data_IF_376419398580
#
_entry.id   IF_376419398580
#
_cell.length_a   1.000
_cell.length_b   1.000
_cell.length_c   1.000
_cell.angle_alpha   90.00
_cell.angle_beta   90.00
_cell.angle_gamma   90.00
#
_symmetry.space_group_name_H-M   'P 1'
#
loop_
_entity.id
_entity.type
_entity.pdbx_description
1 polymer ?
#
# COMPACT_ATOMS: atom_id res chain seq x y z
N UNK A 1 -28.94 8.18 13.72
CA UNK A 1 -27.46 6.88 13.44
C UNK A 1 -27.60 7.72 11.91
N UNK A 2 -26.68 8.88 11.82
CA UNK A 2 -26.52 9.32 10.34
C UNK A 2 -25.08 8.54 9.71
N UNK A 3 -25.54 7.86 9.13
CA UNK A 3 -24.17 6.95 7.96
C UNK A 3 -24.30 8.64 7.07
N UNK A 4 -23.49 9.39 6.93
CA UNK A 4 -22.93 9.81 6.02
C UNK A 4 -21.75 8.86 5.15
N UNK A 5 -22.17 8.25 4.12
CA UNK A 5 -21.04 7.75 3.26
C UNK A 5 -20.27 8.69 2.94
N UNK A 6 -19.64 9.98 3.80
CA UNK A 6 -18.69 10.38 3.28
C UNK A 6 -17.73 9.83 2.41
N UNK A 7 -17.63 10.58 1.07
CA UNK A 7 -16.47 9.98 0.27
C UNK A 7 -15.23 9.63 0.74
N UNK A 8 -14.86 10.14 1.81
CA UNK A 8 -13.31 9.99 2.88
C UNK A 8 -13.01 8.11 3.16
N UNK A 9 -14.02 7.61 3.24
CA UNK A 9 -13.95 6.27 3.96
C UNK A 9 -13.33 5.23 3.21
N UNK A 10 -13.62 5.49 1.72
CA UNK A 10 -13.33 3.93 0.89
C UNK A 10 -11.98 5.03 0.33
N UNK A 11 -11.87 5.98 0.06
CA UNK A 11 -10.56 6.48 0.13
C UNK A 11 -9.05 6.13 1.00
N UNK A 12 -9.69 4.97 1.55
CA UNK A 12 -8.52 4.78 2.70
C UNK A 12 -7.85 3.48 2.15
N UNK A 13 -7.88 2.54 1.08
CA UNK A 13 -7.49 1.43 0.68
C UNK A 13 -6.02 2.49 -0.27
N UNK A 14 -6.41 3.41 -1.14
CA UNK A 14 -5.40 4.34 -1.92
C UNK A 14 -4.59 5.04 -0.60
N UNK A 15 -4.79 5.56 0.30
CA UNK A 15 -4.04 6.72 1.37
C UNK A 15 -3.12 5.52 1.95
N UNK A 16 -3.84 3.92 2.79
CA UNK A 16 -3.21 3.62 3.57
C UNK A 16 -1.91 2.62 3.08
N UNK A 17 -2.39 2.03 2.43
CA UNK A 17 -1.25 1.25 1.62
C UNK A 17 -0.19 1.29 1.80
N UNK A 18 0.10 2.48 2.07
CA UNK A 18 1.83 3.40 2.01
C UNK A 18 2.09 3.84 3.02
N UNK A 19 1.54 3.82 4.20
CA UNK A 19 2.12 4.41 5.23
C UNK A 19 3.14 3.80 5.67
N UNK A 20 3.24 2.35 5.25
CA UNK A 20 4.05 1.24 5.70
C UNK A 20 5.02 0.39 4.88
N UNK A 21 5.07 0.69 3.68
CA UNK A 21 5.75 -0.50 2.82
C UNK A 21 7.25 0.10 2.08
N UNK A 22 7.39 1.51 1.96
CA UNK A 22 8.34 2.15 1.76
C UNK A 22 8.33 3.45 2.43
N UNK A 23 9.34 3.69 3.30
CA UNK A 23 9.47 5.25 3.43
C UNK A 23 8.90 6.02 2.70
N UNK A 24 7.85 6.68 3.28
CA UNK A 24 6.96 8.16 2.85
C UNK A 24 7.86 9.47 2.26
N UNK A 25 8.81 9.30 2.68
CA UNK A 25 9.93 10.61 2.09
C UNK A 25 10.94 10.02 1.66
N UNK A 26 11.07 10.55 0.22
CA UNK A 26 12.19 9.88 -0.70
C UNK A 26 13.56 10.25 0.05
N UNK A 27 14.10 9.98 -0.82
CA UNK A 27 16.12 10.28 -0.28
C UNK A 27 15.67 11.91 -0.07
N UNK A 28 16.18 12.18 1.15
CA UNK A 28 16.47 13.65 1.49
C UNK A 28 18.26 13.83 1.16
N UNK A 29 18.33 14.40 0.56
CA UNK A 29 19.31 15.09 0.64
C UNK A 29 19.59 16.54 1.05
N UNK A 30 20.49 16.43 1.99
CA UNK A 30 21.56 17.68 2.88
C UNK A 30 23.14 17.77 2.15
N UNK A 31 23.28 18.93 2.47
CA UNK A 31 24.56 19.61 1.79
C UNK A 31 25.08 20.24 2.74
N UNK A 32 25.72 20.03 3.29
CA UNK A 32 26.48 20.96 4.69
C UNK A 32 27.90 21.39 4.54
N UNK A 33 28.67 22.38 4.77
CA UNK A 33 29.67 22.88 5.02
C UNK A 33 30.01 22.82 6.15
N UNK A 34 30.58 22.21 6.96
CA UNK A 34 31.82 22.01 8.12
C UNK A 34 32.96 22.56 8.46
N UNK A 35 32.90 23.78 8.80
CA UNK A 35 34.48 24.28 9.02
C UNK A 35 35.61 24.22 9.80
N UNK A 36 36.71 24.10 9.21
CA UNK A 36 37.97 23.88 10.21
C UNK A 36 37.74 23.80 11.83
N UNK A 37 37.97 23.19 12.04
CA UNK A 37 37.91 23.16 14.21
C UNK A 37 36.08 22.23 14.46
N UNK A 38 35.19 23.11 13.82
CA UNK A 38 33.87 22.70 14.07
C UNK A 38 33.70 21.20 13.50
N UNK A 39 32.52 21.27 14.25
CA UNK A 39 31.63 20.23 13.92
C UNK A 39 30.00 20.69 13.62
N UNK A 40 29.16 19.88 13.02
CA UNK A 40 27.62 20.26 12.70
C UNK A 40 27.05 18.73 12.54
N UNK A 41 25.81 19.06 12.84
CA UNK A 41 24.60 17.79 13.03
C UNK A 41 23.24 18.32 12.48
N UNK A 42 22.71 17.04 11.53
CA UNK A 42 21.41 17.81 11.48
C UNK A 42 20.38 16.56 11.96
N UNK A 43 19.48 17.27 12.64
CA UNK A 43 18.50 16.56 13.33
C UNK A 43 17.23 15.58 12.31
N UNK A 44 17.57 14.22 13.06
CA UNK A 44 16.40 13.62 11.64
C UNK A 44 15.03 13.39 13.17
N UNK A 45 13.81 14.08 12.99
CA UNK A 45 12.91 14.19 13.55
C UNK A 45 12.18 12.58 13.84
N UNK A 46 11.74 12.21 15.29
CA UNK A 46 10.55 11.50 15.44
C UNK A 46 10.80 10.05 14.72
N UNK A 47 11.62 9.43 14.35
CA UNK A 47 12.54 8.06 13.88
C UNK A 47 11.68 7.38 15.12
N UNK A 48 10.77 6.22 14.48
CA UNK A 48 9.93 4.58 15.49
C UNK A 48 11.44 4.07 15.61
N UNK A 49 10.77 3.17 16.88
CA UNK A 49 11.92 2.16 17.24
C UNK A 49 11.86 1.17 16.08
N UNK A 50 12.99 0.54 15.66
CA UNK A 50 13.66 -0.28 14.81
C UNK A 50 13.20 0.02 13.04
N UNK A 51 12.98 1.25 13.12
CA UNK A 51 12.95 2.16 11.85
C UNK A 51 15.27 1.89 11.06
N UNK A 52 14.66 1.68 9.67
CA UNK A 52 15.88 0.97 9.13
C UNK A 52 16.20 2.71 8.49
N UNK A 53 17.76 3.32 9.11
CA UNK A 53 17.95 4.35 8.35
C UNK A 53 19.28 4.16 7.35
N UNK A 54 18.78 4.17 6.36
CA UNK A 54 20.23 3.88 5.71
C UNK A 54 20.85 5.48 4.72
N UNK A 55 21.91 5.68 5.33
CA UNK A 55 22.76 7.29 5.20
C UNK A 55 23.80 6.62 3.85
N UNK A 56 23.77 7.70 3.24
CA UNK A 56 25.16 8.00 2.25
C UNK A 56 25.28 9.17 2.65
N UNK A 57 27.01 9.34 2.81
CA UNK A 57 27.86 10.66 2.98
C UNK A 57 29.24 11.21 2.01
N UNK A 58 28.75 11.95 1.07
CA UNK A 58 30.21 12.32 0.78
C UNK A 58 30.66 13.53 1.17
N UNK A 59 32.34 13.32 0.82
CA UNK A 59 33.11 14.62 1.17
C UNK A 59 33.95 14.86 0.65
N UNK A 60 34.22 16.25 0.42
CA UNK A 60 36.01 16.78 -0.29
C UNK A 60 36.65 16.35 0.43
N UNK A 61 36.78 15.95 1.61
CA UNK A 61 38.23 15.43 1.95
C UNK A 61 37.78 15.21 3.42
N UNK A 62 38.26 14.45 4.24
CA UNK A 62 38.70 13.58 5.89
C UNK A 62 37.43 14.89 6.61
N UNK A 63 36.88 13.47 6.91
CA UNK A 63 35.46 13.98 8.18
C UNK A 63 35.17 12.81 9.03
N UNK A 64 34.69 13.05 10.13
CA UNK A 64 34.38 11.65 11.10
C UNK A 64 32.70 12.43 10.98
N UNK A 65 32.04 11.31 11.37
CA UNK A 65 30.51 11.23 10.96
C UNK A 65 30.02 9.93 12.03
N UNK A 66 29.12 10.45 12.70
CA UNK A 66 27.98 9.89 13.63
C UNK A 66 26.59 9.59 13.75
N UNK A 67 25.79 8.49 13.80
CA UNK A 67 24.79 8.60 14.23
C UNK A 67 24.39 8.59 15.55
N UNK A 68 23.43 9.11 16.06
CA UNK A 68 23.53 9.73 17.96
C UNK A 68 21.84 9.98 18.03
N UNK A 69 21.16 9.11 18.78
CA UNK A 69 20.05 9.42 19.72
C UNK A 69 19.92 10.99 20.49
N UNK A 70 18.66 11.36 20.66
CA UNK A 70 18.65 13.29 20.78
C UNK A 70 19.17 12.76 22.58
N UNK A 71 18.75 11.57 23.25
CA UNK A 71 19.21 11.82 24.82
C UNK A 71 20.50 11.51 25.40
N UNK A 72 21.61 11.01 24.19
CA UNK A 72 23.06 10.88 24.27
C UNK A 72 23.36 12.17 23.62
N UNK A 73 23.05 12.82 23.04
CA UNK A 73 23.59 14.12 22.25
C UNK A 73 23.69 15.38 23.61
N UNK A 74 22.55 15.22 24.36
CA UNK A 74 22.18 16.35 25.21
C UNK A 74 23.81 16.15 26.25
N UNK A 75 24.38 15.45 26.00
CA UNK A 75 25.79 14.92 27.31
C UNK A 75 26.73 15.40 27.32
N UNK A 76 27.46 16.12 25.89
CA UNK A 76 28.72 16.22 25.54
C UNK A 76 29.09 15.45 24.17
N UNK A 77 29.25 15.90 22.95
CA UNK A 77 29.91 14.96 22.15
C UNK A 77 31.09 13.89 22.64
N UNK A 78 31.75 14.24 23.71
CA UNK A 78 33.16 13.22 23.31
C UNK A 78 33.05 11.91 24.51
N UNK A 79 31.44 11.69 25.09
CA UNK A 79 31.51 10.23 25.86
C UNK A 79 29.60 9.82 25.20
N UNK A 80 29.62 10.03 23.47
CA UNK A 80 28.75 9.70 23.19
C UNK A 80 28.59 7.91 22.99
N UNK A 81 27.45 7.15 22.96
CA UNK A 81 27.21 5.84 22.37
C UNK A 81 26.73 6.06 20.60
N UNK A 82 27.11 6.13 20.16
CA UNK A 82 26.43 6.65 18.73
C UNK A 82 25.98 5.24 18.23
N UNK A 83 25.16 5.08 18.00
CA UNK A 83 24.77 4.12 16.30
C UNK A 83 25.70 3.65 15.50
N UNK A 84 26.09 4.50 14.99
CA UNK A 84 27.26 4.18 13.79
C UNK A 84 28.26 5.33 14.14
N UNK A 85 29.45 5.42 13.80
CA UNK A 85 30.35 5.90 13.93
C UNK A 85 31.70 5.45 13.01
N UNK A 86 31.80 6.39 11.88
CA UNK A 86 32.63 6.23 10.69
C UNK A 86 33.57 7.49 10.78
N UNK A 87 34.55 6.93 9.47
CA UNK A 87 35.31 8.27 9.03
C UNK A 87 35.08 8.34 7.34
N UNK A 88 35.00 9.26 6.90
CA UNK A 88 35.09 9.34 5.42
C UNK A 88 35.95 10.40 5.16
N UNK A 89 36.36 9.56 4.28
CA UNK A 89 37.35 10.76 2.93
C UNK A 89 36.42 10.99 1.81
N UNK A 90 36.04 10.38 1.34
CA UNK A 90 35.37 10.75 -0.45
C UNK A 90 33.99 10.38 0.13
N UNK A 91 33.81 8.91 0.27
CA UNK A 91 32.41 8.38 0.26
C UNK A 91 32.19 7.46 1.48
N UNK A 92 30.84 7.25 2.03
CA UNK A 92 30.74 6.06 3.26
C UNK A 92 29.30 5.70 3.42
N UNK A 93 28.68 4.87 3.16
CA UNK A 93 27.15 4.30 3.14
C UNK A 93 27.36 2.54 4.67
N UNK A 94 25.98 3.63 5.52
CA UNK A 94 25.42 2.61 6.22
C UNK A 94 24.25 2.43 6.13
N UNK A 95 23.71 1.73 6.82
CA UNK A 95 22.59 1.12 7.17
C UNK A 95 22.58 0.77 9.08
N UNK A 96 21.66 1.24 9.73
CA UNK A 96 21.64 0.94 10.89
C UNK A 96 20.06 1.01 11.40
N UNK A 97 19.81 0.07 12.83
CA UNK A 97 18.57 0.19 13.36
C UNK A 97 18.11 1.16 14.44
N UNK A 98 16.78 1.63 14.37
CA UNK A 98 16.96 3.15 15.23
C UNK A 98 16.33 1.76 16.62
N UNK A 99 17.24 2.14 17.47
CA UNK A 99 17.14 1.14 18.66
C UNK A 99 16.41 2.15 19.68
N UNK A 100 15.54 3.14 19.59
CA UNK A 100 15.04 3.73 20.46
C UNK A 100 14.20 4.64 19.84
N UNK A 101 12.86 4.81 19.75
CA UNK A 101 11.92 5.51 19.16
C UNK A 101 12.11 7.17 19.75
N UNK A 102 12.66 8.19 18.86
CA UNK A 102 12.82 9.88 19.23
C UNK A 102 13.99 10.48 17.77
N UNK A 103 14.35 11.32 18.67
CA UNK A 103 14.71 12.36 17.63
C UNK A 103 16.24 11.92 17.44
N UNK A 104 16.87 11.92 16.36
CA UNK A 104 18.21 11.36 16.22
C UNK A 104 19.26 12.46 15.71
N UNK A 105 20.58 12.21 15.21
CA UNK A 105 21.45 13.43 15.03
C UNK A 105 22.16 12.67 13.85
N UNK A 106 22.96 13.21 12.84
CA UNK A 106 23.83 12.58 12.46
C UNK A 106 24.97 13.61 12.60
N UNK A 107 25.80 13.63 12.99
CA UNK A 107 26.82 14.37 13.33
C UNK A 107 27.99 14.69 12.36
N UNK A 108 28.70 15.15 11.84
CA UNK A 108 29.91 15.79 11.02
C UNK A 108 30.85 16.75 11.84
N UNK A 109 31.85 15.63 12.13
CA UNK A 109 32.97 16.25 13.07
C UNK A 109 33.98 16.37 12.45
N UNK A 110 34.72 18.08 11.75
CA UNK A 110 35.56 18.44 11.19
C UNK A 110 36.55 18.84 12.67
N UNK A 111 36.51 18.52 13.83
CA UNK A 111 37.56 19.25 15.00
C UNK A 111 39.12 19.14 14.87
N UNK A 112 39.59 18.15 14.09
CA UNK A 112 40.71 17.87 13.82
C UNK A 112 41.26 18.31 12.54
N UNK A 113 40.18 18.40 11.51
CA UNK A 113 40.70 19.21 10.11
C UNK A 113 41.28 20.71 10.27
N UNK A 114 42.43 20.82 9.08
CA UNK A 114 42.67 22.26 8.85
C UNK A 114 42.15 23.06 8.20
N UNK A 115 41.05 22.54 7.19
CA UNK A 115 40.35 23.39 6.55
C UNK A 115 39.03 22.83 6.29
N UNK A 116 37.98 23.66 5.62
CA UNK A 116 36.34 23.41 5.64
C UNK A 116 35.90 21.89 4.98
N UNK A 117 34.78 21.56 5.04
CA UNK A 117 34.65 20.50 4.54
C UNK A 117 33.21 20.39 3.90
N UNK A 118 33.63 20.42 2.68
CA UNK A 118 32.06 20.34 2.07
C UNK A 118 31.43 18.61 1.86
N UNK A 119 29.95 18.63 2.89
CA UNK A 119 29.49 17.12 2.55
C UNK A 119 27.81 16.95 2.71
N UNK A 120 27.71 16.35 1.81
CA UNK A 120 26.60 15.64 0.97
C UNK A 120 25.95 14.68 1.53
N UNK A 121 25.00 14.57 2.00
CA UNK A 121 24.21 13.14 2.86
C UNK A 121 22.87 12.91 2.21
N UNK A 122 22.81 11.97 1.62
CA UNK A 122 21.62 11.21 1.06
C UNK A 122 20.87 10.32 2.70
N UNK A 123 19.92 10.83 3.29
CA UNK A 123 18.64 9.92 3.79
C UNK A 123 17.62 9.24 3.26
N UNK A 124 17.64 7.80 3.72
CA UNK A 124 16.34 7.15 3.64
C UNK A 124 16.48 6.47 5.16
N UNK A 125 15.06 6.72 5.38
CA UNK A 125 14.22 6.14 6.52
C UNK A 125 12.96 4.83 6.36
N UNK A 126 13.21 4.15 6.61
CA UNK A 126 12.22 2.77 6.12
C UNK A 126 12.11 2.51 7.43
N UNK A 127 10.47 2.17 7.70
CA UNK A 127 10.01 1.25 8.90
C UNK A 127 10.68 -0.11 8.53
N UNK A 128 10.86 -0.94 9.63
CA UNK A 128 11.23 -2.02 9.67
C UNK A 128 10.55 -3.18 8.66
N UNK A 129 10.91 -4.49 8.22
CA UNK A 129 9.81 -5.18 7.62
C UNK A 129 8.27 -5.79 8.05
N UNK A 130 9.11 -6.28 9.56
CA UNK A 130 8.09 -6.72 10.33
C UNK A 130 7.21 -5.84 10.61
N UNK A 131 7.18 -4.17 11.24
CA UNK A 131 6.43 -3.35 11.13
C UNK A 131 5.15 -2.67 9.60
N UNK A 132 5.80 -2.68 8.96
CA UNK A 132 5.39 -2.61 7.45
C UNK A 132 4.71 -3.55 7.16
N UNK A 133 4.98 -4.95 7.45
CA UNK A 133 4.13 -5.77 7.46
C UNK A 133 2.58 -6.06 8.07
N UNK A 134 2.87 -5.97 9.42
CA UNK A 134 1.80 -5.73 10.58
C UNK A 134 0.73 -4.08 9.89
N UNK A 135 1.35 -3.23 9.64
CA UNK A 135 0.48 -2.12 9.39
C UNK A 135 -0.07 -2.24 8.25
N UNK A 136 0.40 -2.91 7.04
CA UNK A 136 -0.02 -3.13 5.95
C UNK A 136 -1.35 -4.62 6.00
N UNK A 137 -1.41 -5.27 7.17
CA UNK A 137 -2.31 -6.83 7.53
C UNK A 137 -3.33 -5.76 8.21
N UNK A 138 -2.76 -4.73 8.80
CA UNK A 138 -4.29 -4.37 10.09
C UNK A 138 -4.97 -3.37 8.83
N UNK A 139 -4.67 -2.84 7.56
CA UNK A 139 -5.36 -1.99 6.84
C UNK A 139 -6.20 -2.77 6.35
N UNK A 140 -5.67 -4.01 5.29
CA UNK A 140 -6.44 -4.87 5.06
C UNK A 140 -7.59 -6.11 5.93
N UNK A 141 -7.16 -6.28 7.11
CA UNK A 141 -8.32 -6.62 8.38
C UNK A 141 -9.35 -5.53 8.23
N UNK A 142 -9.32 -4.14 8.33
CA UNK A 142 -10.13 -2.87 8.46
C UNK A 142 -10.54 -2.94 6.79
N UNK A 143 -10.04 -3.24 5.70
CA UNK A 143 -11.22 -3.60 4.49
C UNK A 143 -11.89 -4.58 4.55
N UNK A 144 -11.58 -5.21 5.39
CA UNK A 144 -12.11 -6.64 5.55
C UNK A 144 -13.54 -6.81 6.17
N UNK A 145 -13.38 -5.74 7.50
CA UNK A 145 -14.34 -5.47 8.66
C UNK A 145 -15.08 -4.35 7.88
N UNK A 146 -14.45 -3.72 6.86
CA UNK A 146 -15.78 -2.67 5.73
C UNK A 146 -16.41 -3.21 4.80
N UNK A 147 -15.90 -4.32 4.20
CA UNK A 147 -17.04 -5.10 3.53
C UNK A 147 -18.07 -5.63 4.14
N UNK A 148 -17.58 -6.08 5.18
CA UNK A 148 -18.81 -6.69 6.37
C UNK A 148 -19.95 -6.01 6.85
N UNK A 149 -19.87 -4.75 6.56
CA UNK A 149 -20.28 -3.57 6.59
C UNK A 149 -21.55 -3.11 5.68
N UNK A 150 -21.07 -3.67 4.71
CA UNK A 150 -21.61 -3.58 3.34
C UNK A 150 -22.12 -4.67 2.52
N UNK A 151 -22.09 -6.39 3.02
CA UNK A 151 -22.46 -7.42 2.84
C UNK A 151 -22.22 -8.44 3.70
N UNK A 152 -23.34 -9.08 3.62
CA UNK A 152 -23.31 -10.80 4.48
C UNK A 152 -22.45 -11.88 3.55
N UNK A 153 -21.32 -11.99 4.01
CA UNK A 153 -21.02 -13.57 3.89
C UNK A 153 -20.08 -13.52 5.04
N UNK A 154 -19.69 -15.02 4.38
CA UNK A 154 -18.59 -15.58 6.28
C UNK A 154 -17.21 -14.87 6.09
N UNK A 155 -16.79 -14.70 7.58
CA UNK A 155 -15.43 -13.82 7.42
C UNK A 155 -14.63 -14.83 6.88
N UNK A 156 -13.46 -13.74 5.73
CA UNK A 156 -12.48 -14.83 5.69
C UNK A 156 -11.34 -13.48 5.95
N UNK A 157 -10.03 -14.50 6.54
CA UNK A 157 -8.73 -13.45 6.80
C UNK A 157 -8.90 -12.57 5.68
N UNK A 158 -7.85 -11.23 6.23
CA UNK A 158 -7.25 -10.88 5.22
C UNK A 158 -5.64 -10.53 5.77
N UNK A 159 -4.86 -10.22 5.11
CA UNK A 159 -3.03 -10.03 5.43
C UNK A 159 -2.49 -9.69 4.70
N UNK A 160 -1.17 -9.66 4.78
CA UNK A 160 0.40 -9.70 4.18
C UNK A 160 1.57 -10.70 4.97
N UNK A 161 1.97 -11.53 4.15
CA UNK A 161 3.09 -12.33 4.76
C UNK A 161 4.41 -12.44 3.58
N UNK A 162 5.62 -13.01 3.54
CA UNK A 162 5.98 -13.56 3.10
C UNK A 162 5.68 -14.60 2.69
N UNK A 163 5.88 -15.39 1.20
CA UNK A 163 5.22 -16.18 0.69
C UNK A 163 6.52 -17.17 0.00
N UNK A 164 8.01 -16.57 0.13
CA UNK A 164 9.13 -17.40 -0.47
C UNK A 164 8.86 -17.91 -1.70
N UNK A 165 8.10 -16.99 -2.33
CA UNK A 165 7.86 -17.51 -3.61
C UNK A 165 7.40 -16.35 -4.51
N UNK A 166 7.60 -15.94 -6.21
CA UNK A 166 7.07 -14.69 -6.84
C UNK A 166 5.62 -15.26 -7.29
N UNK A 167 4.56 -15.04 -5.72
CA UNK A 167 3.23 -15.30 -6.56
C UNK A 167 2.31 -13.76 -5.98
N UNK A 168 1.04 -13.49 -6.49
CA UNK A 168 0.35 -12.32 -5.50
C UNK A 168 -0.09 -12.63 -4.53
N UNK A 169 -0.77 -14.06 -4.41
CA UNK A 169 -1.34 -13.96 -2.70
C UNK A 169 -1.16 -15.40 -2.64
N UNK A 170 -0.79 -16.07 -1.32
CA UNK A 170 -0.54 -17.21 -0.68
C UNK A 170 -1.99 -17.80 -0.77
N UNK A 171 -1.53 -19.45 -1.19
CA UNK A 171 -2.05 -20.63 -0.97
C UNK A 171 -2.74 -21.33 -0.19
N UNK A 172 -3.34 -20.31 0.74
CA UNK A 172 -4.36 -20.83 2.13
C UNK A 172 -5.88 -20.14 2.40
N UNK A 173 -6.07 -20.65 3.65
CA UNK A 173 -7.70 -20.32 3.63
C UNK A 173 -8.07 -18.62 3.85
N UNK A 174 -8.10 -17.63 2.87
CA UNK A 174 -8.31 -16.18 3.26
C UNK A 174 -7.63 -15.34 2.11
N UNK A 175 -7.28 -14.06 2.37
CA UNK A 175 -6.72 -13.32 0.94
C UNK A 175 -5.09 -12.97 1.87
N UNK A 176 -4.67 -13.30 1.55
CA UNK A 176 -3.15 -13.32 2.13
C UNK A 176 -2.01 -12.44 0.85
N UNK A 177 -1.84 -11.13 0.83
CA UNK A 177 -1.08 -10.41 -0.22
C UNK A 177 0.65 -11.15 0.42
N UNK A 178 1.58 -11.31 -0.92
CA UNK A 178 2.86 -11.66 -0.86
C UNK A 178 3.42 -10.30 -0.78
N UNK A 179 4.10 -10.31 -0.20
CA UNK A 179 5.16 -9.30 -0.08
C UNK A 179 6.44 -9.12 -1.66
N UNK A 180 6.18 -10.26 -1.68
CA UNK A 180 7.27 -10.55 -3.37
C UNK A 180 7.18 -9.82 -4.21
N UNK A 181 5.72 -10.10 -4.09
CA UNK A 181 4.60 -9.26 -5.28
C UNK A 181 3.99 -7.69 -5.24
N UNK A 182 4.35 -7.22 -4.11
CA UNK A 182 4.36 -5.63 -4.25
C UNK A 182 5.91 -5.22 -4.44
N UNK A 183 6.69 -5.84 -3.97
CA UNK A 183 8.27 -5.69 -4.27
C UNK A 183 8.30 -5.46 -5.74
N UNK A 184 7.96 -6.52 -6.64
CA UNK A 184 8.26 -6.67 -7.70
C UNK A 184 7.27 -5.56 -8.51
N UNK A 185 5.98 -5.80 -8.03
CA UNK A 185 5.50 -4.67 -9.09
C UNK A 185 6.19 -3.51 -8.90
N UNK A 186 6.63 -3.14 -7.96
CA UNK A 186 7.01 -1.50 -7.40
C UNK A 186 8.37 -1.56 -8.32
N UNK A 187 8.99 -2.24 -8.57
CA UNK A 187 10.45 -2.98 -9.14
C UNK A 187 10.21 -2.65 -10.62
N UNK A 188 8.77 -3.34 -11.14
CA UNK A 188 9.15 -2.81 -12.62
C UNK A 188 8.34 -2.09 -13.00
N UNK A 189 7.46 -1.64 -12.17
CA UNK A 189 6.33 -0.40 -12.97
C UNK A 189 7.50 0.72 -12.85
N UNK A 190 8.42 1.17 -11.84
CA UNK A 190 8.90 2.29 -11.33
C UNK A 190 8.29 3.57 -11.37
N UNK A 191 7.10 3.48 -11.31
CA UNK A 191 5.49 4.27 -11.04
C UNK A 191 4.68 3.78 -9.42
N UNK A 192 4.80 4.86 -8.80
CA UNK A 192 4.58 4.39 -7.26
C UNK A 192 2.61 4.32 -7.35
N UNK A 193 2.41 5.30 -8.31
CA UNK A 193 0.76 5.78 -8.52
C UNK A 193 0.36 4.37 -9.04
N UNK A 194 1.25 3.67 -10.22
CA UNK A 194 0.70 2.76 -11.04
C UNK A 194 0.69 0.76 -10.13
N UNK A 195 1.60 1.26 -9.34
CA UNK A 195 1.56 0.06 -8.63
C UNK A 195 0.58 0.14 -7.40
N UNK A 196 -0.08 1.30 -6.74
CA UNK A 196 -1.33 1.37 -5.99
C UNK A 196 -2.20 0.52 -6.81
N UNK A 197 -2.65 0.93 -8.31
CA UNK A 197 -3.44 0.70 -9.44
C UNK A 197 -3.65 -0.71 -9.16
N UNK A 198 -2.56 -1.11 -9.54
CA UNK A 198 -2.86 -2.54 -9.78
C UNK A 198 -2.63 -3.66 -8.23
N UNK A 199 -2.15 -3.26 -8.05
CA UNK A 199 -2.32 -3.86 -5.99
C UNK A 199 -3.74 -3.89 -5.75
N UNK A 200 -4.56 -2.61 -6.45
CA UNK A 200 -5.90 -2.49 -5.86
C UNK A 200 -6.63 -3.49 -6.78
N UNK A 201 -6.12 -3.53 -7.99
CA UNK A 201 -6.85 -4.28 -8.41
C UNK A 201 -6.88 -5.76 -8.01
N UNK A 202 -5.74 -6.24 -7.91
CA UNK A 202 -5.50 -7.50 -7.49
C UNK A 202 -6.33 -7.98 -6.30
N UNK A 203 -6.23 -7.25 -5.32
CA UNK A 203 -6.96 -7.19 -3.97
C UNK A 203 -8.30 -7.63 -3.89
N UNK A 204 -9.06 -6.43 -5.25
CA UNK A 204 -10.38 -7.01 -5.63
C UNK A 204 -10.62 -7.83 -6.35
N UNK A 205 -9.69 -8.15 -7.39
CA UNK A 205 -10.16 -9.44 -7.79
C UNK A 205 -10.01 -10.69 -6.66
N UNK A 206 -9.42 -10.69 -5.80
CA UNK A 206 -9.30 -11.88 -4.75
C UNK A 206 -10.96 -11.80 -4.06
N UNK A 207 -10.90 -10.97 -3.67
CA UNK A 207 -12.40 -10.59 -2.90
C UNK A 207 -13.34 -10.84 -3.53
N UNK A 208 -13.39 -10.58 -4.73
CA UNK A 208 -14.52 -11.18 -5.97
C UNK A 208 -14.71 -12.42 -6.05
N UNK A 209 -13.24 -13.00 -6.48
CA UNK A 209 -12.83 -14.43 -6.15
C UNK A 209 -13.96 -15.19 -4.95
N UNK A 210 -13.71 -14.68 -4.18
CA UNK A 210 -13.89 -14.91 -2.64
C UNK A 210 -15.36 -15.06 -2.85
N UNK A 211 -16.13 -13.82 -2.77
CA UNK A 211 -17.24 -13.46 -2.47
C UNK A 211 -18.57 -14.21 -3.60
N UNK A 212 -17.61 -14.28 -4.41
CA UNK A 212 -18.42 -15.27 -5.48
C UNK A 212 -18.34 -17.09 -5.33
N UNK A 213 -17.42 -17.06 -4.91
CA UNK A 213 -16.98 -18.31 -4.09
C UNK A 213 -18.12 -18.97 -3.14
N UNK A 214 -18.36 -18.15 -2.10
CA UNK A 214 -19.09 -18.42 -0.64
C UNK A 214 -20.63 -17.99 -0.95
N UNK A 215 -20.65 -17.07 -2.27
CA UNK A 215 -22.26 -17.29 -2.87
C UNK A 215 -22.67 -17.89 -3.75
N UNK A 216 -21.88 -18.69 -4.27
CA UNK A 216 -22.27 -20.25 -4.91
C UNK A 216 -22.46 -19.38 -6.69
N UNK A 217 -21.91 -18.45 -6.96
CA UNK A 217 -22.03 -18.30 -8.47
C UNK A 217 -21.72 -19.05 -9.26
N UNK A 218 -22.51 -19.70 -10.88
CA UNK A 218 -22.19 -20.67 -11.26
C UNK A 218 -21.18 -20.16 -12.03
N UNK A 219 -20.52 -18.94 -12.16
CA UNK A 219 -19.38 -19.19 -12.84
C UNK A 219 -18.08 -18.49 -11.85
N UNK A 220 -18.11 -18.97 -10.63
CA UNK A 220 -17.05 -18.55 -9.35
C UNK A 220 -16.07 -18.68 -10.23
N UNK A 221 -15.23 -19.90 -11.05
CA UNK A 221 -13.97 -20.38 -11.21
C UNK A 221 -13.57 -19.64 -12.38
N UNK A 222 -14.41 -18.60 -13.28
CA UNK A 222 -14.09 -17.72 -14.43
C UNK A 222 -13.72 -16.58 -14.62
N UNK A 223 -12.38 -16.61 -14.83
CA UNK A 223 -11.41 -15.51 -14.46
C UNK A 223 -12.25 -14.48 -14.55
N UNK A 224 -12.66 -14.05 -16.62
CA UNK A 224 -13.11 -12.92 -16.81
C UNK A 224 -14.50 -12.90 -15.87
N UNK A 225 -15.32 -13.86 -15.65
CA UNK A 225 -16.71 -13.21 -14.22
C UNK A 225 -16.04 -12.63 -13.08
N UNK A 226 -14.78 -13.22 -12.66
CA UNK A 226 -14.00 -12.97 -11.50
C UNK A 226 -13.56 -10.84 -11.77
N UNK A 227 -13.01 -10.75 -12.71
CA UNK A 227 -12.31 -9.73 -13.40
C UNK A 227 -13.71 -8.66 -13.47
N UNK A 228 -14.59 -8.63 -14.04
CA UNK A 228 -16.15 -8.38 -14.20
C UNK A 228 -17.05 -8.18 -13.34
N UNK A 229 -16.65 -8.70 -11.93
CA UNK A 229 -17.05 -8.66 -10.53
C UNK A 229 -16.41 -7.81 -10.20
N UNK A 230 -15.01 -7.75 -10.17
CA UNK A 230 -14.04 -7.03 -8.82
C UNK A 230 -14.31 -5.42 -9.76
N UNK A 231 -14.76 -5.51 -11.05
CA UNK A 231 -14.85 -3.74 -11.43
C UNK A 231 -16.30 -3.51 -11.04
N UNK A 232 -17.33 -4.57 -10.93
CA UNK A 232 -18.49 -3.79 -10.63
C UNK A 232 -18.57 -3.33 -8.90
N UNK A 233 -17.67 -4.30 -7.84
CA UNK A 233 -17.22 -3.65 -6.62
C UNK A 233 -15.92 -2.40 -6.89
N UNK A 234 -15.24 -2.19 -7.38
CA UNK A 234 -14.47 -1.12 -7.33
C UNK A 234 -15.23 -0.03 -7.83
N UNK A 235 -16.04 -0.01 -8.22
CA UNK A 235 -16.94 1.05 -8.92
C UNK A 235 -17.99 1.38 -7.78
N UNK A 236 -18.51 0.48 -7.38
CA UNK A 236 -19.76 0.56 -6.19
C UNK A 236 -18.57 1.65 -5.16
N UNK A 237 -17.73 1.10 -4.55
CA UNK A 237 -16.87 1.51 -3.68
C UNK A 237 -15.74 2.65 -4.10
N UNK A 238 -15.89 3.49 -5.08
CA UNK A 238 -15.68 4.42 -5.50
C UNK A 238 -14.44 4.57 -5.76
N UNK A 239 -13.35 3.17 -6.58
CA UNK A 239 -12.30 3.33 -7.05
C UNK A 239 -12.03 3.25 -8.47
N UNK A 240 -12.86 4.26 -9.40
CA UNK A 240 -13.17 3.97 -10.54
C UNK A 240 -11.31 4.75 -11.17
N UNK A 241 -11.42 5.49 -10.85
CA UNK A 241 -9.55 6.12 -10.95
C UNK A 241 -9.35 4.88 -10.85
N UNK A 242 -9.00 4.20 -9.57
CA UNK A 242 -7.86 3.37 -9.56
C UNK A 242 -7.91 1.47 -10.50
N UNK A 243 -9.26 1.00 -10.74
CA UNK A 243 -8.73 0.11 -12.01
C UNK A 243 -8.83 0.95 -13.10
N UNK A 244 -9.14 2.25 -13.62
CA UNK A 244 -9.31 2.91 -14.87
C UNK A 244 -7.39 3.09 -15.18
N UNK A 245 -6.93 3.45 -13.97
CA UNK A 245 -5.25 3.32 -14.36
C UNK A 245 -4.53 1.79 -14.54
N UNK A 246 -4.95 1.04 -13.28
CA UNK A 246 -4.45 -0.38 -13.84
C UNK A 246 -4.82 -0.88 -14.92
N UNK A 247 -6.14 -0.60 -15.39
CA UNK A 247 -6.57 -1.09 -17.07
C UNK A 247 -5.84 -0.35 -18.22
N UNK A 248 -5.71 0.77 -17.91
CA UNK A 248 -5.38 1.76 -19.17
C UNK A 248 -3.74 1.35 -19.40
N UNK A 249 -3.01 1.76 -18.28
CA UNK A 249 -1.73 1.26 -18.31
C UNK A 249 -1.17 -0.34 -18.71
N UNK A 250 -2.37 -1.01 -18.63
CA UNK A 250 -1.76 -2.30 -18.87
C UNK A 250 -1.90 -2.79 -20.65
N UNK A 251 -3.35 -1.76 -20.64
CA UNK A 251 -3.20 -2.11 -22.09
C UNK A 251 -2.00 -1.01 -23.08
N UNK A 252 -1.72 -0.19 -22.26
CA UNK A 252 -0.80 1.21 -23.32
C UNK A 252 0.65 0.61 -22.80
N UNK A 253 1.22 -0.51 -21.90
CA UNK A 253 2.32 -0.85 -21.31
C UNK A 253 2.41 -2.25 -21.58
N UNK A 254 2.33 -2.93 -22.07
CA UNK A 254 2.20 -4.43 -22.47
C UNK A 254 3.57 -4.90 -21.97
N UNK A 255 5.34 -4.60 -22.53
CA UNK A 255 5.85 -5.10 -22.87
C UNK A 255 6.45 -5.14 -20.97
N UNK A 256 5.98 -3.87 -20.56
CA UNK A 256 6.21 -3.64 -19.24
C UNK A 256 5.60 -4.81 -18.28
N UNK A 257 4.88 -4.76 -18.19
CA UNK A 257 3.73 -6.22 -17.71
C UNK A 257 4.46 -7.09 -17.69
N UNK A 258 4.64 -7.80 -19.16
CA UNK A 258 5.44 -9.09 -19.53
C UNK A 258 6.86 -9.58 -18.75
N UNK A 259 7.86 -8.37 -18.29
CA UNK A 259 8.61 -8.67 -16.95
C UNK A 259 7.72 -9.38 -15.86
N UNK A 260 7.13 -8.55 -15.65
CA UNK A 260 6.41 -8.86 -14.18
C UNK A 260 5.57 -10.07 -14.32
N UNK A 261 4.59 -10.06 -15.58
CA UNK A 261 4.04 -11.34 -15.67
C UNK A 261 4.76 -13.17 -15.85
N UNK A 262 6.52 -12.90 -16.60
CA UNK A 262 7.11 -13.91 -16.60
C UNK A 262 7.85 -14.40 -15.26
N UNK A 263 7.58 -13.75 -13.96
CA UNK A 263 8.18 -13.40 -13.21
C UNK A 263 6.98 -14.50 -11.77
N UNK A 264 5.90 -14.07 -12.32
CA UNK A 264 4.51 -14.64 -11.80
C UNK A 264 4.16 -15.98 -12.76
N UNK A 265 4.85 -16.28 -13.15
CA UNK A 265 4.43 -17.48 -14.23
C UNK A 265 2.96 -18.58 -13.53
N UNK A 266 3.41 -18.50 -12.25
CA UNK A 266 2.41 -19.24 -11.84
C UNK A 266 1.31 -19.49 -11.40
N UNK A 267 1.30 -18.45 -11.74
CA UNK A 267 -0.01 -16.86 -11.38
C UNK A 267 -0.67 -16.31 -12.57
N UNK A 268 -1.29 -16.98 -13.53
CA UNK A 268 -2.19 -16.34 -14.49
C UNK A 268 -3.08 -15.42 -14.50
N UNK A 269 -3.16 -15.25 -12.83
CA UNK A 269 -4.55 -14.38 -12.80
C UNK A 269 -3.81 -12.83 -12.40
N UNK A 270 -2.74 -12.77 -11.95
CA UNK A 270 -1.97 -11.39 -11.60
C UNK A 270 -0.34 -11.37 -12.17
N UNK A 271 0.15 -10.00 -12.20
CA UNK A 271 -1.07 -9.20 -12.72
C UNK A 271 -1.98 -8.70 -14.02
N UNK A 272 -2.65 -7.84 -13.91
CA UNK A 272 -4.06 -7.46 -15.11
C UNK A 272 -2.71 -7.61 -16.00
N UNK A 273 -3.09 -8.74 -17.32
CA UNK A 273 -2.53 -8.40 -18.67
C UNK A 273 -3.13 -7.75 -19.31
N UNK A 274 -2.67 -7.21 -20.24
CA UNK A 274 -3.35 -6.39 -21.38
C UNK A 274 -4.60 -7.23 -21.90
N UNK A 275 -4.26 -7.95 -22.31
CA UNK A 275 -6.02 -8.69 -22.59
C UNK A 275 -6.43 -8.44 -21.97
N UNK A 276 -7.06 -8.72 -20.51
CA UNK A 276 -8.08 -8.47 -19.78
C UNK A 276 -7.87 -6.86 -19.26
N UNK A 277 -7.24 -6.22 -19.31
CA UNK A 277 -6.96 -4.76 -19.40
C UNK A 277 -8.06 -4.16 -20.05
N UNK A 278 -7.79 -4.53 -21.35
CA UNK A 278 -9.08 -3.97 -22.59
C UNK A 278 -10.44 -4.55 -22.33
N UNK A 279 -10.71 -5.83 -21.46
CA UNK A 279 -11.87 -5.46 -20.93
C UNK A 279 -12.37 -4.54 -19.65
N UNK A 280 -11.22 -4.86 -18.88
CA UNK A 280 -11.77 -3.71 -17.47
C UNK A 280 -11.67 -2.70 -18.10
N UNK A 281 -10.79 -2.16 -19.27
CA UNK A 281 -11.12 -0.73 -19.34
C UNK A 281 -12.40 -0.24 -19.76
N UNK A 282 -13.03 -1.11 -21.09
CA UNK A 282 -14.40 -0.80 -21.63
C UNK A 282 -15.38 -1.19 -19.73
N UNK A 283 -15.36 -2.13 -18.95
CA UNK A 283 -16.31 -1.89 -18.15
C UNK A 283 -16.07 -0.49 -17.13
N UNK A 284 -14.73 -0.14 -16.94
CA UNK A 284 -14.31 0.54 -16.04
C UNK A 284 -15.23 2.14 -16.17
N UNK A 285 -15.55 2.20 -17.78
CA UNK A 285 -15.69 3.52 -18.35
C UNK A 285 -16.83 3.40 -18.58
N UNK A 286 -17.97 2.71 -17.97
CA UNK A 286 -19.65 2.53 -18.08
C UNK A 286 -19.59 2.66 -16.52
N UNK A 287 -19.93 3.97 -16.03
CA UNK A 287 -21.16 4.13 -14.23
C UNK A 287 -22.02 3.55 -14.06
N UNK A 288 -22.32 3.00 -15.20
CA UNK A 288 -23.97 2.12 -14.46
C UNK A 288 -23.80 0.70 -14.98
N UNK A 289 -22.06 0.63 -15.43
CA UNK A 289 -21.50 -1.38 -15.15
C UNK A 289 -22.37 -1.83 -13.80
N UNK A 290 -22.15 -1.74 -12.66
CA UNK A 290 -22.36 -2.49 -11.42
C UNK A 290 -23.85 -2.72 -11.56
N UNK A 291 -24.67 -2.11 -12.25
CA UNK A 291 -26.15 -2.38 -12.19
C UNK A 291 -26.82 -3.83 -12.86
N UNK A 292 -25.68 -4.21 -13.75
CA UNK A 292 -25.80 -6.01 -14.35
C UNK A 292 -25.60 -6.69 -12.63
N UNK A 293 -24.97 -6.28 -12.01
CA UNK A 293 -24.52 -7.24 -10.78
C UNK A 293 -25.52 -7.01 -9.69
N UNK A 294 -26.50 -5.91 -10.18
CA UNK A 294 -27.82 -5.80 -8.58
C UNK A 294 -28.47 -7.09 -8.34
N UNK A 295 -28.90 -7.77 -9.73
CA UNK A 295 -29.85 -9.06 -8.72
C UNK A 295 -29.19 -10.06 -8.15
N UNK A 296 -27.77 -9.92 -8.32
CA UNK A 296 -27.16 -11.08 -7.65
C UNK A 296 -26.30 -10.39 -6.74
N UNK A 297 -26.06 -9.14 -6.24
CA UNK A 297 -25.62 -8.12 -4.92
C UNK A 297 -26.83 -8.36 -4.25
N UNK A 298 -27.90 -7.84 -4.42
CA UNK A 298 -28.79 -7.22 -3.26
C UNK A 298 -29.15 -8.00 -2.72
N UNK A 299 -28.99 -9.74 -2.78
CA UNK A 299 -29.74 -10.75 -1.69
C UNK A 299 -28.52 -10.65 -0.96
N UNK A 300 -27.23 -10.27 -0.74
CA UNK A 300 -25.98 -9.88 -0.10
C UNK A 300 -25.70 -9.34 0.63
N UNK A 301 -26.45 -7.98 0.01
CA UNK A 301 -25.98 -6.84 1.13
C UNK A 301 -26.73 -6.57 2.09
N UNK A 302 -26.32 -6.03 3.39
CA UNK A 302 -26.56 -5.87 4.39
C UNK A 302 -27.88 -4.86 4.26
N UNK A 303 -28.31 -4.80 5.52
CA UNK A 303 -30.05 -4.02 5.42
C UNK A 303 -30.00 -2.76 5.66
N UNK A 304 -28.94 -2.09 6.45
CA UNK A 304 -28.35 -0.81 6.72
C UNK A 304 -27.75 -0.59 5.20
N UNK A 305 -27.38 -1.08 4.28
CA UNK A 305 -26.54 -0.51 3.17
C UNK A 305 -27.82 -0.38 2.14
N UNK A 306 -28.81 -1.53 2.17
CA UNK A 306 -30.08 -1.28 1.62
C UNK A 306 -30.83 0.01 1.64
N UNK A 307 -31.10 0.07 2.95
CA UNK A 307 -31.91 0.89 3.19
C UNK A 307 -31.22 2.46 3.19
N UNK A 308 -29.35 2.50 3.27
CA UNK A 308 -29.46 3.75 2.74
C UNK A 308 -29.92 3.86 0.71
N UNK A 309 -29.54 2.99 0.42
CA UNK A 309 -29.72 3.44 -1.06
C UNK A 309 -31.19 3.35 -1.76
N UNK A 310 -32.21 2.92 -1.04
CA UNK A 310 -33.63 2.95 -0.80
C UNK A 310 -33.38 4.57 -0.69
N UNK A 311 -32.93 5.66 0.35
CA UNK A 311 -32.81 7.01 0.93
C UNK A 311 -32.23 7.80 -0.67
N UNK A 312 -30.89 7.14 -0.85
CA UNK A 312 -30.05 7.88 -2.02
C UNK A 312 -29.81 7.09 -2.70
N UNK A 313 -30.76 6.41 -4.08
CA UNK A 313 -30.02 5.98 -5.11
C UNK A 313 -28.88 6.39 -6.08
N UNK A 314 -28.24 5.42 -5.98
CA UNK A 314 -27.17 5.83 -7.28
C UNK A 314 -26.89 5.32 -8.42
N UNK A 315 -26.27 5.68 -9.34
CA UNK A 315 -26.48 5.60 -10.81
C UNK A 315 -26.85 4.01 -11.25
N UNK A 316 -26.27 3.35 -10.44
CA UNK A 316 -26.22 1.57 -10.59
C UNK A 316 -27.48 1.05 -9.94
N UNK A 317 -27.74 1.82 -8.68
CA UNK A 317 -28.69 1.08 -8.10
C UNK A 317 -29.94 0.94 -8.70
N UNK A 318 -30.66 -0.63 -8.67
CA UNK A 318 -31.96 -0.85 -9.22
C UNK A 318 -32.96 -0.58 -7.81
N UNK A 319 -33.67 0.13 -7.79
CA UNK A 319 -34.20 0.35 -6.50
C UNK A 319 -35.53 -0.51 -6.40
N UNK A 320 -36.37 -1.04 -7.60
CA UNK A 320 -36.99 -2.03 -7.26
C UNK A 320 -36.81 -3.73 -6.71
N UNK A 321 -35.09 -3.76 -7.32
CA UNK A 321 -34.81 -4.93 -6.33
C UNK A 321 -34.42 -4.65 -4.78
N UNK A 322 -34.07 -3.26 -4.94
CA UNK A 322 -34.02 -2.75 -3.20
C UNK A 322 -35.09 -2.47 -1.92
N UNK A 323 -36.04 -2.01 -2.50
CA UNK A 323 -37.22 -2.54 -2.65
C UNK A 323 -37.89 -3.95 -2.22
N UNK A 324 -37.81 -4.67 -3.16
CA UNK A 324 -38.19 -5.68 -2.73
C UNK A 324 -37.39 -6.82 -2.28
N UNK A 325 -35.77 -6.43 -1.75
CA UNK A 325 -35.51 -7.32 -0.89
C UNK A 325 -35.26 -6.83 0.82
N UNK A 326 -35.77 -5.50 0.93
CA UNK A 326 -35.96 -4.82 2.07
C UNK A 326 -37.47 -5.44 2.46
N UNK A 327 -38.85 -5.40 1.76
CA UNK A 327 -39.71 -5.94 1.80
C UNK A 327 -39.77 -7.68 2.26
N UNK A 328 -38.91 -8.34 1.35
CA UNK A 328 -38.59 -9.85 1.93
C UNK A 328 -38.44 -10.30 3.06
N UNK A 329 -37.18 -9.31 3.51
CA UNK A 329 -36.65 -8.92 4.49
C UNK A 329 -37.39 -8.44 6.20
N UNK A 330 -38.15 -7.88 5.81
CA UNK A 330 -39.33 -7.50 7.17
C UNK A 330 -40.31 -8.34 7.45
N UNK A 331 -40.83 -8.65 6.00
CA UNK A 331 -41.77 -10.60 6.37
C UNK A 331 -41.11 -11.60 6.94
N UNK A 332 -40.01 -11.41 7.20
CA UNK A 332 -39.17 -12.50 7.78
C UNK A 332 -38.92 -12.35 8.99
N UNK A 333 -38.42 -11.40 9.43
CA UNK A 333 -38.83 -10.78 10.96
C UNK A 333 -40.03 -11.14 11.61
N UNK A 334 -41.25 -11.19 11.12
CA UNK A 334 -41.93 -10.89 11.91
C UNK A 334 -42.37 -12.75 11.92
#
# INVERSE_FOLDING_TARGET
MKFPLKTGVFSILGVLLWATAFAASGPILLNVDVPSGQWKAARLKNLPKDAMVAVQVESNGEISVALIHSKAFQNSPDNLRPLFAGRVERRLSFSVAVAEKGDHYILFDNRRGTEARAVTVTLQAALSEKDQTQAAGAILSEFEKQLHRLFVFDAFSMGVKQCGSPRAFAEESGIFLCTEYVYHLYDALKDQERAKDFLSFSIFHQVAQRLLEDWNHPSAGRAETTDEFAVALMLMLNQKSRVLGAADFAVKNPSALNTVSKLFQQDDRHPLSAKRGRNVLKWAKDSTFPRKWQAFLVPHMQTALLKSLKKKPTSWTDLSLVEKELAARDKKAI
#
